data_IF_342141325749
#
_entry.id   IF_342141325749
#
_cell.length_a   1.000
_cell.length_b   1.000
_cell.length_c   1.000
_cell.angle_alpha   90.00
_cell.angle_beta   90.00
_cell.angle_gamma   90.00
#
_symmetry.space_group_name_H-M   'P 1'
#
loop_
_entity.id
_entity.type
_entity.pdbx_description
1 polymer ?
#
# COMPACT_ATOMS: atom_id res chain seq x y z
N UNK A 1 -5.46 34.11 11.65
CA UNK A 1 -5.95 32.65 11.34
C UNK A 1 -4.80 31.54 11.51
N UNK A 2 -5.43 30.97 12.10
CA UNK A 2 -5.12 29.71 13.72
C UNK A 2 -4.17 28.66 12.22
N UNK A 3 -3.26 27.97 12.95
CA UNK A 3 -2.66 26.83 12.46
C UNK A 3 -3.31 25.33 12.28
N UNK A 4 -4.52 25.90 11.44
CA UNK A 4 -5.20 23.98 10.94
C UNK A 4 -4.80 23.63 9.98
N UNK A 5 -3.38 23.62 9.36
CA UNK A 5 -2.59 23.07 8.60
C UNK A 5 -2.58 21.55 9.06
N UNK A 6 -1.58 21.28 10.38
CA UNK A 6 -1.44 20.03 10.65
C UNK A 6 -2.17 19.00 10.95
N UNK A 7 -3.30 19.41 10.31
CA UNK A 7 -5.07 18.08 10.59
C UNK A 7 -5.14 17.96 9.44
N UNK A 8 -5.25 18.46 8.97
CA UNK A 8 -6.13 18.44 7.40
C UNK A 8 -5.77 17.13 6.80
N UNK A 9 -4.36 16.99 6.55
CA UNK A 9 -3.53 15.59 5.63
C UNK A 9 -3.76 14.23 6.57
N UNK A 10 -3.87 13.97 8.08
CA UNK A 10 -4.78 12.98 7.78
C UNK A 10 -6.52 12.54 8.06
N UNK A 11 -7.20 14.23 7.90
CA UNK A 11 -8.71 13.75 7.93
C UNK A 11 -8.83 13.38 6.29
N UNK A 12 -8.40 13.90 5.07
CA UNK A 12 -7.96 13.69 4.20
C UNK A 12 -7.67 11.86 4.24
N UNK A 13 -7.00 11.44 4.66
CA UNK A 13 -5.91 10.28 4.55
C UNK A 13 -7.08 9.09 5.00
N UNK A 14 -8.09 9.37 6.38
CA UNK A 14 -9.19 8.64 7.00
C UNK A 14 -10.13 8.51 6.23
N UNK A 15 -10.57 9.51 5.59
CA UNK A 15 -11.20 9.66 4.04
C UNK A 15 -11.31 8.85 2.89
N UNK A 16 -10.10 8.55 3.10
CA UNK A 16 -9.70 7.58 2.07
C UNK A 16 -9.53 5.98 2.16
N UNK A 17 -9.14 5.96 4.06
CA UNK A 17 -9.51 4.65 4.05
C UNK A 17 -10.86 4.42 4.17
N UNK A 18 -12.21 4.87 4.05
CA UNK A 18 -13.25 4.82 4.24
C UNK A 18 -13.87 4.30 2.61
N UNK A 19 -12.88 4.29 1.89
CA UNK A 19 -13.40 3.60 0.24
C UNK A 19 -12.95 2.36 0.66
N UNK A 20 -11.82 2.15 1.02
CA UNK A 20 -11.50 0.67 1.20
C UNK A 20 -12.22 -0.27 2.38
N UNK A 21 -12.78 0.62 3.53
CA UNK A 21 -13.62 -0.07 4.52
C UNK A 21 -15.18 -0.03 4.04
N UNK A 22 -15.61 0.86 2.74
CA UNK A 22 -16.67 0.61 2.42
C UNK A 22 -16.92 -1.14 1.20
N UNK A 23 -15.74 -1.32 0.78
CA UNK A 23 -15.31 -2.56 -0.12
C UNK A 23 -15.68 -3.38 0.85
N UNK A 24 -14.94 -3.38 2.10
CA UNK A 24 -14.64 -4.66 2.82
C UNK A 24 -16.27 -5.10 2.80
N UNK A 25 -17.24 -3.62 3.71
CA UNK A 25 -18.36 -3.97 4.29
C UNK A 25 -19.25 -3.99 3.13
N UNK A 26 -19.25 -4.34 2.04
CA UNK A 26 -19.78 -4.36 0.64
C UNK A 26 -19.89 -6.13 0.86
N UNK A 27 -19.07 -6.46 1.16
CA UNK A 27 -18.75 -8.39 0.91
C UNK A 27 -19.88 -8.93 2.02
N UNK A 28 -20.14 -8.39 2.88
CA UNK A 28 -21.26 -8.67 3.94
C UNK A 28 -22.90 -8.85 3.26
N UNK A 29 -22.74 -8.07 2.11
CA UNK A 29 -24.28 -7.66 1.24
C UNK A 29 -24.06 -8.88 0.16
N UNK A 30 -22.95 -9.17 -0.35
CA UNK A 30 -22.79 -9.80 -1.31
C UNK A 30 -24.10 -10.49 -1.74
N UNK A 31 -24.36 -11.47 -0.73
CA UNK A 31 -25.77 -12.26 -0.93
C UNK A 31 -26.66 -12.20 -0.94
N UNK A 32 -27.09 -10.75 -0.48
CA UNK A 32 -28.48 -10.16 0.24
C UNK A 32 -29.26 -9.39 -0.71
N UNK A 33 -28.93 -9.62 -2.06
CA UNK A 33 -29.41 -8.93 -2.81
C UNK A 33 -29.81 -7.18 -3.11
N UNK A 34 -29.01 -6.56 -1.74
CA UNK A 34 -29.20 -5.79 -1.45
C UNK A 34 -27.45 -5.00 -1.21
N UNK A 35 -28.10 -3.28 -2.00
CA UNK A 35 -27.26 -2.60 -1.93
C UNK A 35 -26.42 -2.04 -0.51
N UNK A 36 -25.34 -2.44 0.17
CA UNK A 36 -24.50 -1.76 0.98
C UNK A 36 -25.04 -0.58 1.19
N UNK A 37 -25.76 -0.38 2.48
CA UNK A 37 -26.62 1.24 2.53
C UNK A 37 -25.56 1.66 3.08
N UNK A 38 -25.55 2.45 1.61
CA UNK A 38 -24.44 3.45 1.88
C UNK A 38 -24.69 4.97 2.33
N UNK A 39 -25.62 5.65 2.80
CA UNK A 39 -26.26 6.46 3.79
C UNK A 39 -25.98 5.45 5.60
N UNK A 40 -25.69 4.40 5.96
CA UNK A 40 -25.57 4.24 6.45
C UNK A 40 -23.82 3.75 7.31
N UNK A 41 -23.73 3.24 6.44
CA UNK A 41 -21.97 3.32 6.12
C UNK A 41 -21.34 4.88 6.55
N UNK A 42 -21.80 5.45 5.43
CA UNK A 42 -21.13 6.98 5.43
C UNK A 42 -21.13 7.11 7.01
N UNK A 43 -22.82 7.56 7.57
CA UNK A 43 -23.13 7.81 9.00
C UNK A 43 -21.85 7.58 9.89
N UNK A 44 -22.17 6.17 10.14
CA UNK A 44 -21.39 5.35 10.78
C UNK A 44 -19.81 5.94 10.81
N UNK A 45 -19.18 6.41 10.03
CA UNK A 45 -17.67 6.22 9.28
C UNK A 45 -17.48 7.31 10.05
N UNK A 46 -17.96 8.69 8.93
CA UNK A 46 -18.00 10.37 9.06
C UNK A 46 -17.87 10.40 10.36
N UNK A 47 -19.07 10.04 11.73
CA UNK A 47 -19.60 10.46 12.59
C UNK A 47 -18.64 9.82 13.83
N UNK A 48 -18.27 8.78 13.91
CA UNK A 48 -17.07 7.64 14.21
C UNK A 48 -16.10 8.55 14.08
N UNK A 49 -16.01 8.64 12.98
CA UNK A 49 -14.25 9.54 12.70
C UNK A 49 -14.57 10.73 13.55
N UNK A 50 -15.33 11.37 13.16
CA UNK A 50 -15.44 12.62 13.93
C UNK A 50 -14.87 12.87 15.31
N UNK A 51 -16.36 11.77 16.45
CA UNK A 51 -16.40 11.66 17.41
C UNK A 51 -14.69 10.83 18.42
N UNK A 52 -14.07 10.04 17.36
CA UNK A 52 -12.25 9.65 17.60
C UNK A 52 -11.53 11.17 17.25
N UNK A 53 -11.41 11.35 16.62
CA UNK A 53 -10.43 13.16 16.18
C UNK A 53 -11.13 13.89 17.30
N UNK A 54 -12.59 14.24 17.68
CA UNK A 54 -12.32 15.15 19.08
C UNK A 54 -11.44 14.68 20.14
N UNK A 55 -11.97 13.09 20.41
CA UNK A 55 -11.32 13.07 21.60
C UNK A 55 -10.47 12.50 21.66
N UNK A 56 -9.52 12.18 20.20
CA UNK A 56 -7.58 12.30 20.52
C UNK A 56 -7.41 13.72 20.61
N UNK A 57 -7.94 14.82 19.87
CA UNK A 57 -7.71 15.95 20.47
C UNK A 57 -7.69 16.60 21.78
N UNK A 58 -8.44 15.98 22.32
CA UNK A 58 -8.80 16.58 23.95
C UNK A 58 -7.35 15.42 25.11
N UNK A 59 -7.38 14.27 24.36
CA UNK A 59 -6.28 13.51 25.10
C UNK A 59 -5.26 12.72 24.13
N UNK A 60 -4.02 13.15 23.79
CA UNK A 60 -3.44 12.75 22.95
C UNK A 60 -3.08 11.11 23.46
N UNK A 61 -2.97 11.02 24.76
CA UNK A 61 -2.92 9.35 25.31
C UNK A 61 -4.18 8.94 26.03
N UNK A 62 -4.85 8.64 25.24
CA UNK A 62 -6.29 7.79 25.64
C UNK A 62 -5.60 6.23 26.02
N UNK A 63 -6.05 6.26 27.56
CA UNK A 63 -6.45 5.13 27.25
C UNK A 63 -6.90 3.88 27.01
N UNK A 64 -6.45 2.79 26.78
CA UNK A 64 -7.44 1.91 26.55
C UNK A 64 -8.88 1.68 26.50
N UNK A 65 -9.14 2.31 27.62
CA UNK A 65 -10.72 2.36 28.22
C UNK A 65 -11.64 3.00 27.47
N UNK A 66 -11.38 3.60 26.95
CA UNK A 66 -11.61 5.12 26.37
C UNK A 66 -12.16 4.56 25.03
N UNK A 67 -11.06 3.76 24.45
CA UNK A 67 -11.75 2.75 22.88
C UNK A 67 -13.22 2.16 23.52
N UNK A 68 -13.35 1.59 24.34
CA UNK A 68 -14.85 0.62 24.27
C UNK A 68 -15.94 1.98 24.48
N UNK A 69 -15.69 2.58 25.00
CA UNK A 69 -17.21 3.37 25.06
C UNK A 69 -17.57 4.00 23.56
N UNK A 70 -16.39 4.32 23.31
CA UNK A 70 -16.54 5.01 21.62
C UNK A 70 -16.71 4.36 20.17
N UNK A 71 -16.19 2.77 20.72
CA UNK A 71 -16.84 1.78 19.57
C UNK A 71 -18.23 1.32 19.92
N UNK A 72 -18.69 1.45 21.16
CA UNK A 72 -19.96 1.02 21.20
C UNK A 72 -21.01 2.16 20.79
N UNK A 73 -20.73 3.43 21.09
CA UNK A 73 -21.10 4.85 20.19
C UNK A 73 -21.38 4.44 19.02
N UNK A 74 -20.44 4.14 18.25
CA UNK A 74 -20.16 4.14 16.92
C UNK A 74 -21.26 2.99 16.23
N UNK A 75 -20.69 1.79 17.09
CA UNK A 75 -21.66 0.47 16.39
C UNK A 75 -22.95 0.79 16.93
N UNK A 76 -23.48 1.43 17.99
CA UNK A 76 -24.75 2.10 18.07
C UNK A 76 -25.52 2.85 17.17
N UNK A 77 -24.52 4.08 16.65
CA UNK A 77 -25.66 4.41 15.83
C UNK A 77 -25.30 3.96 13.74
N UNK A 78 -24.34 2.89 13.77
CA UNK A 78 -24.36 1.85 12.56
C UNK A 78 -25.49 0.71 12.87
N UNK A 79 -25.60 0.55 14.21
CA UNK A 79 -27.03 -0.15 14.41
C UNK A 79 -28.56 0.17 13.89
N UNK A 80 -28.65 1.66 14.42
CA UNK A 80 -29.44 2.78 14.26
C UNK A 80 -29.95 3.14 13.00
N UNK A 81 -28.63 3.42 11.75
CA UNK A 81 -28.71 3.16 10.76
C UNK A 81 -29.29 2.27 9.76
N UNK A 82 -29.24 1.31 10.06
CA UNK A 82 -29.90 -0.19 9.70
C UNK A 82 -28.77 -1.47 9.43
N UNK A 83 -27.60 -1.41 10.50
CA UNK A 83 -26.89 -2.21 10.34
C UNK A 83 -27.21 -3.42 11.30
N UNK A 84 -26.84 -4.92 11.22
CA UNK A 84 -26.88 -5.93 12.07
C UNK A 84 -26.19 -5.47 12.96
N UNK A 85 -26.51 -6.04 14.25
CA UNK A 85 -25.71 -5.43 15.32
C UNK A 85 -24.50 -5.81 15.11
N UNK A 86 -23.92 -6.97 14.94
CA UNK A 86 -22.93 -7.73 14.69
C UNK A 86 -21.92 -6.78 13.30
N UNK A 87 -22.59 -6.53 12.13
CA UNK A 87 -21.34 -5.75 11.16
C UNK A 87 -21.08 -4.57 11.65
N UNK A 88 -22.59 -3.32 12.10
CA UNK A 88 -21.96 -2.14 12.70
C UNK A 88 -21.02 -2.63 13.95
N UNK A 89 -20.63 -3.43 14.97
CA UNK A 89 -19.74 -3.49 16.13
C UNK A 89 -18.59 -3.81 15.14
N UNK A 90 -18.38 -4.56 14.17
CA UNK A 90 -17.03 -4.96 13.56
C UNK A 90 -16.71 -3.52 12.32
N UNK A 91 -17.67 -2.89 11.97
CA UNK A 91 -17.32 -1.24 11.37
C UNK A 91 -16.76 -0.50 12.53
N UNK A 92 -17.57 -0.47 13.59
CA UNK A 92 -17.21 0.33 14.56
C UNK A 92 -15.69 0.44 15.57
N UNK A 93 -15.51 -1.07 15.38
CA UNK A 93 -14.16 -1.77 15.39
C UNK A 93 -12.58 -1.16 14.51
N UNK A 94 -13.20 -1.44 12.77
CA UNK A 94 -12.17 -0.56 11.80
C UNK A 94 -12.26 0.76 12.55
N UNK A 95 -13.49 1.13 11.92
CA UNK A 95 -13.44 2.86 11.96
C UNK A 95 -12.51 3.86 13.10
N UNK A 96 -13.00 2.87 14.24
CA UNK A 96 -12.12 3.35 15.37
C UNK A 96 -10.48 3.05 15.08
N UNK A 97 -9.90 1.97 15.33
CA UNK A 97 -9.09 1.71 14.85
C UNK A 97 -8.03 2.50 13.73
N UNK A 98 -9.07 2.43 12.02
CA UNK A 98 -8.62 3.58 11.71
C UNK A 98 -8.34 5.10 11.87
N UNK A 99 -9.41 5.74 12.67
CA UNK A 99 -9.12 6.95 13.22
C UNK A 99 -7.75 7.12 13.69
N UNK A 100 -7.60 6.26 14.64
CA UNK A 100 -6.76 5.80 15.75
C UNK A 100 -4.91 6.22 14.44
N UNK A 101 -5.00 5.43 13.88
CA UNK A 101 -3.50 5.29 12.80
C UNK A 101 -3.64 6.85 12.20
N UNK A 102 -4.63 7.00 11.57
CA UNK A 102 -4.18 8.29 10.92
C UNK A 102 -4.05 9.63 11.59
N UNK A 103 -4.77 9.34 13.15
CA UNK A 103 -4.16 10.51 14.00
C UNK A 103 -2.75 10.53 14.07
N UNK A 104 -2.65 9.44 14.84
CA UNK A 104 -0.87 9.50 15.37
C UNK A 104 0.04 9.46 14.12
N UNK A 105 0.00 8.94 12.68
CA UNK A 105 1.07 8.80 11.44
C UNK A 105 0.31 9.65 10.58
N UNK A 106 1.33 10.87 10.94
CA UNK A 106 1.01 12.08 10.02
C UNK A 106 1.29 11.72 8.37
N UNK A 107 2.16 10.51 8.00
CA UNK A 107 2.77 10.56 6.61
C UNK A 107 2.46 9.31 7.05
N UNK A 108 1.87 8.77 5.47
CA UNK A 108 1.47 6.99 5.66
C UNK A 108 2.20 6.74 4.08
N UNK A 109 2.52 5.87 4.18
CA UNK A 109 3.30 4.92 2.90
C UNK A 109 2.69 3.77 2.67
N UNK A 110 1.37 3.19 3.13
CA UNK A 110 0.40 2.38 2.84
C UNK A 110 -0.72 2.54 1.79
N UNK A 111 -0.40 3.93 1.20
CA UNK A 111 -1.98 4.18 0.87
C UNK A 111 -1.84 3.59 -0.54
N UNK A 112 -0.93 3.34 -1.12
CA UNK A 112 -0.55 2.34 -2.64
C UNK A 112 -1.13 1.19 -2.47
N UNK A 113 -0.65 0.09 -0.99
CA UNK A 113 -1.24 -0.81 -0.60
C UNK A 113 -2.68 -0.93 -0.86
N UNK A 114 -3.57 -0.09 -0.09
CA UNK A 114 -4.72 -0.05 0.34
C UNK A 114 -5.43 0.45 -0.93
N UNK A 115 -4.76 1.55 -1.60
CA UNK A 115 -5.76 1.39 -3.10
C UNK A 115 -5.63 -0.39 -4.01
N UNK A 116 -4.57 -0.96 -3.97
CA UNK A 116 -4.35 -1.73 -4.38
C UNK A 116 -5.51 -2.65 -3.82
N UNK A 117 -5.43 -2.95 -2.49
CA UNK A 117 -6.48 -3.91 -2.11
C UNK A 117 -8.00 -3.56 -2.72
N UNK A 118 -7.98 -2.22 -2.35
CA UNK A 118 -9.57 -1.83 -3.02
C UNK A 118 -9.28 -2.16 -4.52
N UNK A 119 -8.66 -2.23 -5.09
CA UNK A 119 -8.71 -2.50 -6.70
C UNK A 119 -8.87 -3.82 -6.40
N UNK A 120 -7.84 -5.20 -5.62
CA UNK A 120 -8.63 -6.21 -6.13
C UNK A 120 -9.93 -6.52 -5.54
N UNK A 121 -10.20 -6.42 -3.90
CA UNK A 121 -11.80 -6.48 -3.73
C UNK A 121 -12.78 -6.22 -4.78
N UNK A 122 -12.66 -4.83 -4.95
CA UNK A 122 -13.95 -4.05 -5.97
C UNK A 122 -13.80 -5.39 -7.27
N UNK A 123 -12.47 -5.73 -7.91
CA UNK A 123 -12.24 -6.53 -8.85
C UNK A 123 -13.18 -7.98 -8.36
N UNK A 124 -12.63 -8.83 -7.55
CA UNK A 124 -13.39 -9.77 -6.79
C UNK A 124 -14.92 -9.51 -6.68
N UNK A 125 -15.17 -8.97 -6.15
CA UNK A 125 -16.36 -8.63 -5.84
C UNK A 125 -17.48 -8.21 -7.24
N UNK A 126 -16.76 -7.60 -8.53
CA UNK A 126 -17.15 -7.59 -9.60
C UNK A 126 -17.64 -8.62 -10.42
N UNK A 127 -16.31 -9.72 -9.66
CA UNK A 127 -16.76 -11.47 -10.30
C UNK A 127 -17.94 -12.26 -9.90
N UNK A 128 -17.89 -11.94 -8.36
CA UNK A 128 -18.69 -13.21 -7.58
C UNK A 128 -20.07 -12.17 -7.56
N UNK A 129 -20.56 -11.23 -7.49
CA UNK A 129 -21.40 -9.99 -7.03
C UNK A 129 -22.49 -10.74 -8.11
N UNK A 130 -23.46 -10.35 -7.46
CA UNK A 130 -24.92 -10.16 -8.23
C UNK A 130 -25.36 -9.17 -9.23
N UNK A 131 -25.59 -9.22 -10.63
CA UNK A 131 -25.68 -8.16 -11.49
C UNK A 131 -25.98 -6.25 -11.17
N UNK A 132 -27.03 -6.62 -10.22
CA UNK A 132 -27.39 -4.90 -9.98
C UNK A 132 -26.37 -3.64 -9.87
N UNK A 133 -25.18 -4.51 -9.05
CA UNK A 133 -24.39 -3.59 -8.42
C UNK A 133 -22.82 -3.65 -8.70
N UNK A 134 -22.49 -4.76 -9.38
CA UNK A 134 -20.80 -4.84 -10.12
C UNK A 134 -20.13 -3.70 -10.11
N UNK A 135 -20.88 -2.82 -11.16
CA UNK A 135 -20.24 -1.78 -11.86
C UNK A 135 -19.78 -0.59 -10.78
N UNK A 136 -21.03 -0.32 -10.02
CA UNK A 136 -20.37 0.74 -8.91
C UNK A 136 -19.41 0.03 -8.21
N UNK A 137 -18.79 -0.85 -7.79
CA UNK A 137 -17.71 -1.26 -7.25
C UNK A 137 -16.72 -1.06 -8.56
N UNK A 138 -16.12 -0.53 -9.98
CA UNK A 138 -15.21 -0.44 -10.72
C UNK A 138 -15.16 1.00 -10.98
N UNK A 139 -16.30 1.14 -10.45
CA UNK A 139 -16.70 2.81 -9.99
C UNK A 139 -15.80 3.29 -9.40
N UNK A 140 -15.83 2.61 -7.92
CA UNK A 140 -15.32 3.16 -6.87
C UNK A 140 -13.73 2.78 -6.47
N UNK A 141 -13.17 2.35 -7.67
CA UNK A 141 -11.82 1.93 -7.35
C UNK A 141 -11.19 3.16 -8.56
N UNK A 142 -11.69 3.35 -9.86
CA UNK A 142 -11.59 4.87 -10.15
C UNK A 142 -11.83 6.11 -9.33
N UNK A 143 -12.50 6.02 -9.07
CA UNK A 143 -12.86 7.05 -7.22
C UNK A 143 -11.53 7.08 -6.24
N UNK A 144 -11.21 6.27 -5.74
CA UNK A 144 -9.91 5.63 -4.84
C UNK A 144 -8.67 6.31 -5.68
N UNK A 145 -8.33 5.78 -6.75
CA UNK A 145 -7.37 6.23 -7.35
C UNK A 145 -7.61 8.65 -7.40
N UNK A 146 -8.54 8.78 -7.74
CA UNK A 146 -8.21 10.09 -7.99
C UNK A 146 -8.22 10.72 -6.80
N UNK A 147 -8.32 9.88 -5.88
CA UNK A 147 -8.71 10.56 -4.09
C UNK A 147 -7.36 10.19 -4.07
N UNK A 148 -6.59 9.44 -4.06
CA UNK A 148 -5.05 8.55 -3.99
C UNK A 148 -4.36 10.22 -4.43
N UNK A 149 -4.18 10.25 -5.91
CA UNK A 149 -3.72 11.77 -6.48
C UNK A 149 -4.11 13.06 -6.19
N UNK A 150 -4.93 13.16 -5.51
CA UNK A 150 -5.13 14.19 -4.48
C UNK A 150 -4.82 14.50 -2.89
N UNK A 151 -4.07 13.56 -2.66
CA UNK A 151 -3.67 12.90 -1.24
C UNK A 151 -2.09 13.61 -1.29
N UNK A 152 -1.91 12.46 -2.23
CA UNK A 152 -0.28 12.95 -2.85
C UNK A 152 -0.09 14.17 -3.37
N UNK A 153 -0.78 14.97 -3.84
CA UNK A 153 -0.71 16.03 -4.30
C UNK A 153 -0.70 17.05 -3.09
N UNK A 154 -2.07 17.21 -2.64
CA UNK A 154 -1.77 18.08 -1.33
C UNK A 154 -0.56 17.88 -0.48
N UNK A 155 -0.22 16.21 0.10
CA UNK A 155 1.13 16.14 0.62
C UNK A 155 2.40 17.11 -0.14
N UNK A 156 2.18 16.69 -1.67
CA UNK A 156 3.46 17.40 -1.95
C UNK A 156 3.84 18.97 -2.05
N UNK A 157 2.82 19.40 -2.10
CA UNK A 157 2.48 20.83 -1.83
C UNK A 157 2.51 21.57 -0.91
N UNK A 158 2.43 20.61 0.35
CA UNK A 158 2.45 21.18 1.60
C UNK A 158 3.70 21.07 1.96
N UNK A 159 4.57 19.82 1.28
CA UNK A 159 6.11 19.50 1.67
C UNK A 159 6.48 21.03 0.92
N UNK A 160 6.88 20.82 -0.17
CA UNK A 160 7.36 22.02 -1.54
C UNK A 160 6.03 22.95 -1.86
N UNK A 161 6.03 24.46 -1.42
CA UNK A 161 4.79 25.16 -1.96
C UNK A 161 5.78 25.50 -3.43
N UNK A 162 5.37 24.74 -4.71
CA UNK A 162 5.91 25.07 -5.95
C UNK A 162 4.40 24.91 -6.94
N UNK A 163 3.95 26.10 -7.45
CA UNK A 163 2.53 26.09 -8.15
C UNK A 163 2.56 25.21 -9.43
N UNK A 164 4.34 25.36 -10.38
CA UNK A 164 4.47 25.06 -11.19
C UNK A 164 4.11 23.42 -11.62
N UNK A 165 4.95 22.70 -10.08
CA UNK A 165 4.53 21.28 -9.95
C UNK A 165 3.11 21.13 -9.94
N UNK A 166 2.41 21.55 -9.00
CA UNK A 166 1.03 21.20 -8.75
C UNK A 166 0.38 21.33 -10.33
N UNK A 167 0.59 22.15 -10.88
CA UNK A 167 0.07 22.34 -12.64
C UNK A 167 0.23 21.41 -13.17
N UNK A 168 1.41 21.25 -13.29
CA UNK A 168 1.94 19.28 -14.15
C UNK A 168 1.38 18.68 -13.60
N UNK A 169 1.24 18.48 -11.87
CA UNK A 169 0.40 16.85 -11.77
C UNK A 169 -0.65 16.94 -12.02
N UNK A 170 -1.23 18.14 -11.45
CA UNK A 170 -2.79 18.38 -12.06
C UNK A 170 -2.77 17.95 -13.74
N UNK A 171 -2.53 18.51 -14.22
CA UNK A 171 -2.42 18.33 -15.87
C UNK A 171 -1.75 16.52 -15.90
N UNK A 172 -0.88 16.19 -15.01
CA UNK A 172 -0.93 14.51 -15.99
C UNK A 172 -2.33 13.95 -15.16
N UNK A 173 -2.72 14.05 -14.17
CA UNK A 173 -4.17 13.61 -13.35
C UNK A 173 -5.41 13.75 -14.23
N UNK A 174 -5.20 15.05 -14.72
CA UNK A 174 -6.51 14.80 -15.66
C UNK A 174 -6.50 14.06 -16.96
N UNK A 175 -5.42 13.80 -17.47
CA UNK A 175 -4.80 12.72 -18.60
C UNK A 175 -4.93 11.71 -18.26
N UNK A 176 -4.33 10.94 -17.03
CA UNK A 176 -5.50 10.03 -16.22
C UNK A 176 -6.94 9.73 -16.82
N UNK A 177 -7.43 10.76 -15.64
CA UNK A 177 -8.74 10.75 -16.01
C UNK A 177 -9.28 10.59 -17.22
N UNK A 178 -9.00 11.48 -18.21
CA UNK A 178 -9.37 11.56 -19.32
C UNK A 178 -9.17 10.26 -20.46
N UNK A 179 -8.48 9.70 -19.69
CA UNK A 179 -7.86 7.62 -20.21
C UNK A 179 -8.74 6.86 -19.77
N UNK A 180 -9.13 7.19 -18.33
CA UNK A 180 -9.93 6.44 -17.67
C UNK A 180 -11.87 6.36 -18.20
N UNK A 181 -11.73 8.00 -18.20
CA UNK A 181 -13.07 8.10 -18.98
C UNK A 181 -13.29 7.67 -20.53
N UNK A 182 -12.15 7.74 -21.35
CA UNK A 182 -12.49 6.97 -22.59
C UNK A 182 -12.46 5.75 -22.41
N UNK A 183 -11.28 4.97 -21.54
CA UNK A 183 -11.60 3.33 -21.17
C UNK A 183 -13.21 3.35 -21.15
N UNK A 184 -13.90 3.61 -20.04
CA UNK A 184 -15.29 3.49 -19.63
C UNK A 184 -16.03 4.01 -20.78
N UNK A 185 -16.10 4.91 -21.72
CA UNK A 185 -16.66 4.98 -23.37
C UNK A 185 -16.95 4.23 -24.13
N UNK A 186 -15.38 3.14 -23.69
CA UNK A 186 -14.90 2.05 -24.66
C UNK A 186 -15.07 1.04 -24.20
N UNK A 187 -15.63 0.96 -22.82
CA UNK A 187 -16.05 -0.39 -22.53
C UNK A 187 -17.10 -1.23 -23.03
N UNK A 188 -18.22 -0.78 -23.38
CA UNK A 188 -19.43 -1.31 -23.81
C UNK A 188 -18.79 -2.21 -25.20
N UNK A 189 -18.11 -1.62 -26.15
CA UNK A 189 -17.19 -1.67 -27.31
C UNK A 189 -16.14 -2.86 -26.72
N UNK A 190 -15.35 -3.03 -25.88
CA UNK A 190 -14.45 -3.61 -25.36
C UNK A 190 -15.29 -5.34 -25.35
N UNK A 191 -15.88 -4.95 -24.22
CA UNK A 191 -17.12 -6.17 -24.12
C UNK A 191 -17.53 -6.82 -24.53
N UNK A 192 -18.26 -5.80 -25.44
CA UNK A 192 -18.77 -6.50 -27.23
C UNK A 192 -17.71 -7.25 -28.32
N UNK A 193 -17.15 -6.50 -28.20
CA UNK A 193 -15.44 -7.45 -28.43
C UNK A 193 -15.10 -8.87 -28.32
N UNK A 194 -14.78 -8.94 -27.04
CA UNK A 194 -14.52 -9.97 -25.75
C UNK A 194 -15.81 -10.64 -26.11
N UNK A 195 -16.80 -10.78 -26.16
CA UNK A 195 -17.98 -11.11 -26.18
C UNK A 195 -18.02 -11.59 -27.77
N UNK A 196 -18.04 -11.41 -28.46
CA UNK A 196 -17.55 -12.30 -29.97
C UNK A 196 -16.83 -12.89 -30.23
N UNK A 197 -15.45 -12.38 -29.70
CA UNK A 197 -14.62 -13.25 -29.78
C UNK A 197 -14.42 -14.35 -28.98
N UNK A 198 -15.11 -15.11 -27.83
CA UNK A 198 -15.34 -15.65 -26.90
C UNK A 198 -16.81 -16.49 -27.42
N UNK A 199 -18.06 -15.50 -28.45
CA UNK A 199 -18.68 -16.59 -29.19
C UNK A 199 -18.28 -17.30 -30.40
N UNK A 200 -17.45 -16.73 -30.80
CA UNK A 200 -16.91 -17.01 -31.91
C UNK A 200 -15.75 -18.29 -31.89
N UNK A 201 -15.10 -18.67 -30.71
CA UNK A 201 -14.31 -19.69 -30.21
C UNK A 201 -15.10 -20.64 -29.73
N UNK A 202 -16.39 -20.48 -28.73
CA UNK A 202 -16.86 -21.63 -28.73
C UNK A 202 -17.76 -21.91 -29.82
N UNK A 203 -18.37 -20.92 -30.86
CA UNK A 203 -18.98 -21.91 -32.14
C UNK A 203 -17.91 -22.69 -32.44
N UNK A 204 -16.60 -22.16 -32.92
CA UNK A 204 -16.28 -23.23 -33.28
C UNK A 204 -15.76 -24.34 -32.88
N UNK A 205 -15.64 -24.24 -31.48
CA UNK A 205 -15.63 -25.47 -30.44
C UNK A 205 -16.48 -26.47 -30.60
N UNK A 206 -17.60 -25.93 -30.50
CA UNK A 206 -18.97 -26.40 -30.30
C UNK A 206 -19.16 -27.51 -31.79
N UNK A 207 -18.64 -26.32 -32.53
CA UNK A 207 -18.75 -27.29 -34.23
C UNK A 207 -17.61 -28.21 -34.10
N UNK A 208 -15.96 -28.44 -33.74
CA UNK A 208 -15.28 -29.47 -33.73
C UNK A 208 -15.65 -30.12 -33.12
N UNK A 209 -16.23 -30.30 -31.65
CA UNK A 209 -15.71 -30.60 -30.70
C UNK A 209 -17.52 -31.62 -30.25
N UNK A 210 -18.14 -30.30 -30.67
CA UNK A 210 -19.88 -31.02 -30.05
C UNK A 210 -20.44 -32.42 -30.42
N UNK A 211 -20.19 -32.39 -31.73
CA UNK A 211 -20.78 -33.98 -31.85
C UNK A 211 -20.22 -35.07 -32.07
N UNK A 212 -18.48 -35.47 -31.42
CA UNK A 212 -17.52 -36.08 -30.90
C UNK A 212 -18.32 -36.39 -29.43
N UNK A 213 -18.51 -35.13 -28.67
CA UNK A 213 -18.85 -35.01 -26.86
C UNK A 213 -20.03 -35.56 -27.20
N UNK A 214 -20.89 -34.98 -27.66
CA UNK A 214 -22.71 -35.65 -27.81
C UNK A 214 -22.35 -37.30 -28.25
N UNK A 215 -21.44 -37.82 -29.26
CA UNK A 215 -21.28 -39.39 -29.65
C UNK A 215 -21.12 -40.07 -28.36
N UNK A 216 -20.08 -39.71 -28.05
CA UNK A 216 -19.12 -40.07 -27.02
C UNK A 216 -20.57 -40.65 -25.62
N UNK A 217 -21.26 -39.15 -25.55
CA UNK A 217 -22.20 -38.88 -24.30
C UNK A 217 -23.25 -39.78 -23.86
N UNK A 218 -23.83 -39.64 -25.97
CA UNK A 218 -24.49 -40.80 -26.01
C UNK A 218 -23.96 -42.58 -25.92
N UNK A 219 -22.97 -42.90 -25.98
CA UNK A 219 -22.65 -44.05 -25.27
C UNK A 219 -22.63 -44.26 -24.53
N UNK A 220 -21.95 -43.13 -23.18
CA UNK A 220 -22.11 -43.41 -21.80
C UNK A 220 -22.98 -43.48 -20.90
N UNK A 221 -23.72 -42.31 -21.48
CA UNK A 221 -25.59 -42.26 -20.98
C UNK A 221 -26.52 -43.82 -21.22
N UNK A 222 -26.76 -44.35 -20.22
CA UNK A 222 -27.74 -46.04 -20.29
C UNK A 222 -29.32 -45.28 -20.23
N UNK A 223 -29.86 -45.79 -21.02
CA UNK A 223 -31.17 -45.70 -21.20
C UNK A 223 -32.29 -45.10 -19.88
N UNK A 224 -32.11 -43.94 -20.50
CA UNK A 224 -32.82 -42.98 -19.04
C UNK A 224 -34.10 -42.91 -19.86
N UNK A 225 -34.58 -43.55 -19.86
CA UNK A 225 -36.75 -43.46 -20.59
C UNK A 225 -36.73 -42.41 -21.28
N UNK A 226 -36.45 -43.28 -22.96
CA UNK A 226 -37.57 -42.25 -23.69
C UNK A 226 -38.83 -42.14 -23.98
N UNK A 227 -39.51 -42.61 -22.80
CA UNK A 227 -41.19 -42.47 -22.23
C UNK A 227 -40.56 -41.00 -21.58
N UNK A 228 -39.98 -40.36 -21.04
CA UNK A 228 -40.31 -38.72 -20.35
C UNK A 228 -40.26 -37.88 -21.55
N UNK A 229 -40.22 -38.18 -23.08
CA UNK A 229 -39.64 -37.37 -23.97
C UNK A 229 -40.48 -37.86 -25.53
N UNK A 230 -41.17 -39.12 -24.90
CA UNK A 230 -41.99 -39.37 -25.96
C UNK A 230 -43.46 -38.75 -26.36
N UNK A 231 -44.03 -38.72 -24.87
CA UNK A 231 -45.16 -37.99 -25.30
C UNK A 231 -45.65 -36.90 -25.39
N UNK A 232 -45.93 -36.01 -26.52
CA UNK A 232 -46.91 -35.38 -27.15
C UNK A 232 -47.60 -33.98 -26.61
N UNK A 233 -46.47 -33.04 -26.33
CA UNK A 233 -47.03 -31.83 -26.06
C UNK A 233 -45.37 -30.89 -26.29
N UNK A 234 -45.44 -30.34 -27.44
CA UNK A 234 -45.41 -29.57 -28.59
C UNK A 234 -44.41 -28.56 -27.15
N UNK A 235 -42.94 -28.95 -26.80
CA UNK A 235 -42.02 -28.05 -26.62
C UNK A 235 -41.92 -27.15 -28.08
N UNK A 236 -43.25 -25.76 -27.62
CA UNK A 236 -42.73 -24.84 -28.09
C UNK A 236 -41.67 -24.28 -26.99
N UNK A 237 -40.51 -24.51 -27.09
CA UNK A 237 -39.40 -23.84 -26.47
C UNK A 237 -39.05 -22.06 -26.90
N UNK A 238 -40.03 -21.64 -26.50
CA UNK A 238 -39.90 -19.89 -26.53
C UNK A 238 -39.13 -19.89 -25.37
N UNK A 239 -37.84 -20.20 -25.73
CA UNK A 239 -36.65 -19.59 -24.68
C UNK A 239 -36.75 -18.21 -23.68
N UNK A 240 -37.63 -18.36 -22.83
CA UNK A 240 -38.39 -17.50 -21.99
C UNK A 240 -36.77 -17.45 -20.98
N UNK A 241 -36.08 -16.17 -21.29
CA UNK A 241 -34.90 -16.42 -20.04
C UNK A 241 -35.17 -16.59 -18.57
N UNK A 242 -36.54 -16.66 -18.42
CA UNK A 242 -37.11 -16.93 -16.94
C UNK A 242 -36.85 -18.36 -16.53
N UNK A 243 -37.11 -19.29 -17.36
CA UNK A 243 -37.05 -20.72 -17.45
C UNK A 243 -35.99 -20.83 -16.47
N UNK A 244 -34.66 -20.64 -17.31
CA UNK A 244 -32.71 -20.21 -17.18
C UNK A 244 -33.10 -19.53 -15.62
N UNK A 245 -33.75 -18.80 -15.50
CA UNK A 245 -33.29 -17.83 -14.26
C UNK A 245 -34.06 -18.65 -13.33
N UNK A 246 -35.24 -19.62 -13.14
CA UNK A 246 -35.76 -20.00 -12.50
C UNK A 246 -34.66 -21.22 -12.34
N UNK A 247 -34.16 -22.10 -12.91
CA UNK A 247 -33.21 -23.19 -12.39
C UNK A 247 -31.96 -22.67 -11.91
N UNK A 248 -31.86 -21.44 -12.23
CA UNK A 248 -30.58 -20.71 -11.53
C UNK A 248 -30.99 -20.47 -10.00
N UNK A 249 -32.04 -20.15 -10.16
CA UNK A 249 -32.61 -19.64 -8.70
C UNK A 249 -32.80 -20.92 -7.23
N UNK A 250 -33.16 -22.15 -8.19
CA UNK A 250 -33.53 -23.51 -7.27
C UNK A 250 -32.17 -24.04 -6.42
N UNK A 251 -31.04 -23.92 -6.69
CA UNK A 251 -30.34 -24.80 -6.14
C UNK A 251 -30.25 -23.83 -4.51
N UNK A 252 -30.28 -23.82 -3.64
CA UNK A 252 -30.15 -23.18 -2.48
C UNK A 252 -29.03 -24.68 -2.05
N UNK A 253 -27.76 -24.11 -2.52
CA UNK A 253 -26.91 -24.85 -1.81
C UNK A 253 -25.91 -23.87 -0.34
N UNK A 254 -26.88 -23.15 0.54
CA UNK A 254 -26.14 -22.50 1.01
C UNK A 254 -25.17 -22.84 1.83
N UNK A 255 -24.63 -23.74 1.91
CA UNK A 255 -23.36 -24.27 3.09
C UNK A 255 -21.71 -23.78 2.10
N UNK A 256 -22.21 -24.15 0.57
CA UNK A 256 -21.17 -23.74 -0.29
C UNK A 256 -20.57 -22.08 -0.31
N UNK A 257 -22.07 -21.49 -0.16
CA UNK A 257 -21.42 -20.27 -0.43
C UNK A 257 -20.79 -19.58 1.31
N UNK A 258 -21.01 -19.83 1.84
CA UNK A 258 -20.31 -19.84 3.80
C UNK A 258 -19.22 -20.17 3.63
N UNK A 259 -19.06 -21.16 3.16
CA UNK A 259 -17.22 -21.78 2.62
C UNK A 259 -16.68 -20.95 1.84
N UNK A 260 -17.11 -20.22 1.11
CA UNK A 260 -16.06 -19.28 -0.42
C UNK A 260 -15.94 -17.97 0.55
N UNK A 261 -16.90 -17.34 1.21
CA UNK A 261 -17.15 -16.28 2.25
C UNK A 261 -16.12 -16.89 3.11
N UNK A 262 -15.84 -17.95 4.16
CA UNK A 262 -14.99 -18.29 5.28
C UNK A 262 -13.67 -18.37 4.57
N UNK A 263 -13.30 -18.86 2.97
CA UNK A 263 -12.14 -18.66 2.53
C UNK A 263 -11.53 -17.62 2.18
N UNK A 264 -12.63 -16.54 1.39
CA UNK A 264 -12.00 -15.07 1.36
C UNK A 264 -11.70 -14.56 2.42
N UNK A 265 -12.04 -14.69 3.48
CA UNK A 265 -11.97 -13.77 4.85
C UNK A 265 -10.61 -14.72 5.46
N UNK A 266 -10.46 -16.16 5.58
CA UNK A 266 -8.74 -16.27 6.00
C UNK A 266 -8.33 -16.03 5.34
N UNK A 267 -8.41 -15.78 4.01
CA UNK A 267 -7.44 -15.40 2.81
C UNK A 267 -6.99 -14.14 2.96
N UNK A 268 -8.14 -13.06 2.96
CA UNK A 268 -7.86 -11.43 3.90
C UNK A 268 -7.40 -11.55 4.97
N UNK A 269 -7.29 -12.66 6.05
CA UNK A 269 -6.95 -12.49 7.45
C UNK A 269 -5.15 -12.96 7.44
N UNK A 270 -4.87 -14.00 6.08
CA UNK A 270 -3.88 -14.35 5.65
C UNK A 270 -2.71 -13.34 5.51
N UNK A 271 -3.33 -12.47 4.27
CA UNK A 271 -2.78 -11.74 3.61
C UNK A 271 -2.59 -10.12 4.51
N UNK A 272 -3.66 -10.18 5.48
CA UNK A 272 -3.19 -9.20 6.75
C UNK A 272 -2.22 -9.64 7.59
N UNK A 273 -2.17 -11.02 7.83
CA UNK A 273 -1.21 -11.58 8.81
C UNK A 273 0.16 -11.15 8.32
N UNK A 274 0.22 -11.33 7.20
CA UNK A 274 1.75 -12.00 6.19
C UNK A 274 2.37 -10.23 6.09
N UNK A 275 1.35 -9.77 5.75
CA UNK A 275 1.87 -8.00 5.55
C UNK A 275 2.09 -7.41 6.49
N UNK A 276 0.89 -7.43 7.64
CA UNK A 276 0.91 -7.07 9.13
C UNK A 276 2.35 -7.55 10.06
N UNK A 277 2.47 -8.81 10.07
CA UNK A 277 3.80 -9.21 10.99
C UNK A 277 5.01 -8.69 10.47
N UNK A 278 5.21 -8.07 9.49
CA UNK A 278 6.49 -7.45 10.09
C UNK A 278 6.94 -6.16 10.08
N UNK A 279 5.60 -5.21 10.93
CA UNK A 279 4.91 -4.47 11.15
C UNK A 279 4.61 -5.12 13.04
N UNK A 280 4.33 -6.12 13.29
CA UNK A 280 4.16 -6.67 15.00
C UNK A 280 5.06 -7.24 15.43
N UNK A 281 6.82 -6.79 15.27
CA UNK A 281 7.69 -6.92 16.41
C UNK A 281 7.49 -6.27 17.38
N UNK A 282 6.16 -7.15 18.31
CA UNK A 282 6.51 -6.58 19.48
C UNK A 282 7.26 -7.34 20.64
N UNK A 283 8.75 -6.81 20.28
CA UNK A 283 9.47 -7.34 21.21
C UNK A 283 10.47 -6.41 21.33
N UNK A 284 10.03 -5.23 21.12
CA UNK A 284 10.87 -3.94 21.30
C UNK A 284 10.82 -3.45 22.89
N UNK A 285 10.18 -4.26 23.86
CA UNK A 285 10.54 -4.14 25.24
C UNK A 285 11.78 -4.89 26.20
N UNK A 286 13.15 -4.45 25.10
CA UNK A 286 14.08 -4.99 26.29
C UNK A 286 14.91 -4.43 25.87
N UNK A 287 15.73 -3.72 26.07
CA UNK A 287 17.73 -3.37 26.48
C UNK A 287 18.26 -3.84 25.27
N UNK A 288 19.01 -2.71 24.92
CA UNK A 288 20.23 -2.37 24.51
C UNK A 288 20.77 -3.15 22.93
N UNK A 289 20.76 -3.41 21.71
CA UNK A 289 21.98 -3.67 21.23
C UNK A 289 21.78 -3.12 19.60
N UNK A 290 22.84 -2.27 18.89
CA UNK A 290 22.56 -1.87 17.97
C UNK A 290 22.55 -3.00 16.64
N UNK A 291 21.81 -2.67 15.81
CA UNK A 291 22.31 -2.73 13.93
C UNK A 291 21.19 -2.54 13.46
N UNK A 292 21.10 -1.67 12.03
CA UNK A 292 20.09 -1.29 11.59
C UNK A 292 20.20 -2.25 10.35
N UNK A 293 19.37 -3.72 10.28
CA UNK A 293 19.45 -3.74 9.07
C UNK A 293 18.88 -3.35 7.67
N UNK A 294 19.69 -3.75 6.68
CA UNK A 294 19.21 -3.23 5.56
C UNK A 294 18.54 -4.14 5.03
N UNK A 295 17.73 -2.81 4.25
CA UNK A 295 16.96 -3.73 3.30
C UNK A 295 17.47 -4.51 2.26
N UNK A 296 17.44 -6.04 1.81
CA UNK A 296 17.48 -6.76 0.59
C UNK A 296 16.92 -6.36 -0.46
N UNK A 297 16.65 -5.11 -1.10
CA UNK A 297 16.72 -4.69 -2.40
C UNK A 297 17.56 -4.60 -3.54
N UNK A 298 18.83 -5.13 -3.56
CA UNK A 298 20.05 -4.25 -4.61
C UNK A 298 20.89 -5.66 -4.73
N UNK A 299 20.37 -7.03 -4.35
CA UNK A 299 20.83 -8.24 -5.05
C UNK A 299 20.67 -8.78 -6.49
N UNK A 300 21.27 -7.88 -7.19
CA UNK A 300 21.75 -8.64 -8.85
C UNK A 300 21.62 -7.09 -9.56
N UNK A 301 23.25 -6.82 -10.47
CA UNK A 301 23.29 -6.08 -11.40
C UNK A 301 24.45 -5.34 -11.07
N UNK A 302 25.29 -6.25 -11.88
CA UNK A 302 26.82 -5.21 -12.16
C UNK A 302 27.52 -4.31 -11.79
N UNK A 303 28.47 -4.18 -11.12
CA UNK A 303 30.14 -3.52 -11.19
C UNK A 303 29.71 -2.18 -11.33
N UNK A 304 30.58 -1.38 -10.11
CA UNK A 304 31.29 -0.21 -10.16
C UNK A 304 30.65 1.22 -10.50
N UNK A 305 29.72 1.50 -10.51
CA UNK A 305 29.10 2.68 -10.09
C UNK A 305 29.74 3.96 -8.87
N UNK A 306 30.45 4.31 -9.16
CA UNK A 306 31.42 5.57 -8.35
C UNK A 306 30.35 6.98 -8.78
N UNK A 307 28.93 6.59 -8.74
CA UNK A 307 28.02 7.63 -8.76
C UNK A 307 28.22 9.29 -7.81
N UNK A 308 29.36 9.87 -7.83
CA UNK A 308 28.99 10.86 -7.13
C UNK A 308 27.47 11.41 -7.36
N UNK A 309 26.67 11.31 -6.65
CA UNK A 309 25.76 11.86 -6.67
C UNK A 309 25.74 12.84 -5.49
N UNK A 310 25.20 14.57 -6.28
CA UNK A 310 25.55 15.88 -5.08
C UNK A 310 24.90 15.63 -4.40
N UNK A 311 25.32 15.20 -3.07
CA UNK A 311 24.95 15.00 -1.76
C UNK A 311 24.80 16.23 -1.05
N UNK A 312 23.75 17.12 -0.68
CA UNK A 312 23.95 18.69 0.18
C UNK A 312 24.97 18.17 1.26
N UNK A 313 25.50 19.52 1.63
CA UNK A 313 26.47 19.20 3.00
C UNK A 313 25.60 19.32 4.31
N UNK A 314 25.96 18.43 5.20
CA UNK A 314 25.76 18.40 6.57
C UNK A 314 25.14 20.24 7.30
N UNK A 315 24.46 21.19 8.21
CA UNK A 315 24.69 22.02 8.56
C UNK A 315 25.51 21.58 9.69
N UNK A 316 25.90 20.91 10.50
CA UNK A 316 26.59 21.06 11.54
C UNK A 316 27.89 20.71 11.48
N UNK A 317 28.86 21.92 11.98
CA UNK A 317 30.40 21.56 11.46
C UNK A 317 31.25 20.49 11.47
N UNK A 318 30.86 19.59 12.18
CA UNK A 318 31.75 18.78 12.61
C UNK A 318 31.37 17.36 11.57
N UNK A 319 29.93 17.49 11.49
CA UNK A 319 29.50 16.12 9.96
C UNK A 319 29.88 16.96 8.50
N UNK A 320 30.08 18.63 8.34
CA UNK A 320 30.51 19.25 7.34
C UNK A 320 31.86 18.92 6.89
N UNK A 321 32.49 18.99 8.09
CA UNK A 321 34.09 18.51 8.17
C UNK A 321 34.87 16.93 7.49
N UNK A 322 33.71 16.10 7.79
CA UNK A 322 33.73 14.13 7.82
C UNK A 322 33.18 14.33 6.07
N UNK A 323 32.18 15.20 5.36
CA UNK A 323 31.84 14.93 4.37
C UNK A 323 32.80 15.58 3.23
N UNK A 324 33.50 17.00 3.98
CA UNK A 324 34.61 17.34 2.77
C UNK A 324 35.86 16.28 3.34
N UNK A 325 35.90 15.82 3.65
CA UNK A 325 37.33 14.75 4.03
C UNK A 325 37.00 13.46 2.97
N UNK A 326 35.58 12.91 2.96
CA UNK A 326 35.10 11.88 2.58
C UNK A 326 35.03 12.13 1.04
N UNK A 327 34.71 13.73 0.43
CA UNK A 327 34.86 14.07 -0.98
C UNK A 327 36.16 14.28 -1.50
N UNK A 328 37.23 14.92 -0.24
CA UNK A 328 38.95 14.17 -0.89
C UNK A 328 39.30 13.76 -1.08
N UNK A 329 39.46 12.40 -0.15
CA UNK A 329 39.42 11.38 -0.13
C UNK A 329 39.20 10.66 -1.49
N UNK A 330 37.64 10.90 -1.75
CA UNK A 330 37.29 10.10 -2.87
C UNK A 330 37.91 10.91 -4.05
N UNK A 331 38.20 12.10 -4.65
CA UNK A 331 38.96 12.78 -6.06
C UNK A 331 40.40 11.80 -5.57
N UNK A 332 41.25 11.28 -4.53
CA UNK A 332 42.25 10.64 -4.76
C UNK A 332 42.28 9.29 -4.59
N UNK A 333 40.88 8.88 -5.02
CA UNK A 333 40.71 7.51 -5.17
C UNK A 333 40.56 6.14 -3.54
N UNK A 334 40.35 7.35 -2.41
CA UNK A 334 40.60 6.72 -1.19
C UNK A 334 38.98 7.01 -0.81
N UNK A 335 37.85 7.03 -1.71
CA UNK A 335 36.70 7.25 -1.33
C UNK A 335 35.70 6.09 -0.59
N UNK A 336 34.83 6.30 0.27
CA UNK A 336 34.16 5.44 1.03
C UNK A 336 33.16 4.82 -0.02
N UNK A 337 33.07 3.77 0.07
CA UNK A 337 31.87 2.62 -0.84
C UNK A 337 31.24 2.79 -0.42
N UNK A 338 29.81 2.34 -1.23
CA UNK A 338 28.43 2.59 -0.75
C UNK A 338 27.92 1.83 0.38
N UNK A 339 27.99 0.80 0.21
CA UNK A 339 28.05 -0.71 1.53
C UNK A 339 29.65 -0.11 2.59
N UNK A 340 30.30 0.50 2.82
CA UNK A 340 30.90 0.48 3.64
C UNK A 340 30.36 1.44 4.81
N UNK A 341 30.72 1.07 5.73
CA UNK A 341 30.63 1.72 7.40
C UNK A 341 31.53 2.89 7.66
N UNK A 342 31.58 3.58 8.01
CA UNK A 342 32.48 4.98 8.34
C UNK A 342 33.76 4.40 9.42
N UNK A 343 33.56 3.13 9.86
CA UNK A 343 34.86 2.52 10.56
C UNK A 343 35.86 1.29 9.53
N UNK A 344 34.71 0.80 8.53
CA UNK A 344 35.82 0.41 7.72
C UNK A 344 36.75 0.87 7.03
N UNK A 345 35.43 2.09 6.41
CA UNK A 345 36.37 3.01 5.34
C UNK A 345 37.78 3.37 6.30
N UNK A 346 37.48 4.30 7.12
CA UNK A 346 38.24 5.01 8.02
C UNK A 346 39.36 3.69 8.35
N UNK A 347 39.71 2.66 8.51
CA UNK A 347 40.54 1.47 9.09
C UNK A 347 41.22 1.12 7.74
N UNK A 348 40.65 1.44 6.25
CA UNK A 348 41.39 1.14 5.15
C UNK A 348 42.24 2.40 4.67
N UNK A 349 41.91 3.61 4.97
CA UNK A 349 42.41 4.57 4.58
C UNK A 349 43.31 5.45 5.45
N UNK A 350 43.10 5.09 6.41
CA UNK A 350 44.00 5.65 7.95
C UNK A 350 45.20 4.83 8.15
N UNK A 351 46.21 4.91 8.40
CA UNK A 351 47.42 3.97 9.46
C UNK A 351 47.33 4.42 10.56
N UNK A 352 47.23 5.86 11.18
CA UNK A 352 46.91 6.07 12.61
C UNK A 352 45.74 5.67 13.01
N UNK A 353 46.06 5.10 14.48
CA UNK A 353 44.99 4.26 14.98
C UNK A 353 44.35 5.53 15.83
N UNK A 354 45.26 6.68 16.16
CA UNK A 354 44.93 7.69 17.40
C UNK A 354 43.62 8.84 16.27
N UNK A 355 44.24 8.97 15.72
CA UNK A 355 43.14 9.99 14.54
C UNK A 355 41.85 9.14 13.91
N UNK A 356 42.17 8.30 13.86
CA UNK A 356 40.51 7.25 13.85
C UNK A 356 39.71 7.07 14.90
N UNK A 357 40.47 6.76 15.80
CA UNK A 357 39.33 6.82 17.22
C UNK A 357 38.83 8.29 17.53
N UNK A 358 39.69 9.31 17.61
CA UNK A 358 39.53 10.84 17.46
C UNK A 358 38.46 11.05 16.69
N UNK A 359 38.48 10.71 15.47
CA UNK A 359 37.52 11.10 14.32
C UNK A 359 35.99 10.13 14.46
N UNK A 360 36.30 8.85 14.74
CA UNK A 360 35.10 7.99 15.08
C UNK A 360 33.92 8.73 16.36
N UNK A 361 34.63 9.10 17.20
CA UNK A 361 34.34 8.98 18.42
C UNK A 361 33.54 10.78 18.20
N UNK A 362 33.95 11.50 17.59
CA UNK A 362 33.73 13.21 17.09
C UNK A 362 32.17 12.84 16.54
N UNK A 363 32.77 11.89 15.33
CA UNK A 363 31.37 11.97 14.34
C UNK A 363 30.24 10.95 15.47
N UNK A 364 30.63 10.24 15.77
CA UNK A 364 29.45 9.17 16.39
C UNK A 364 28.52 10.10 17.56
N UNK A 365 29.48 10.78 18.09
CA UNK A 365 28.62 12.08 19.62
C UNK A 365 27.88 12.90 18.72
N UNK A 366 28.47 13.45 17.79
CA UNK A 366 27.85 14.41 17.31
C UNK A 366 26.71 13.59 16.05
N UNK A 367 26.74 12.34 15.59
CA UNK A 367 25.48 11.97 14.66
C UNK A 367 24.50 11.10 15.54
N UNK A 368 24.79 10.72 16.58
CA UNK A 368 23.95 10.01 17.27
C UNK A 368 23.62 10.06 18.63
N UNK A 369 24.66 10.77 19.20
CA UNK A 369 24.82 11.21 20.67
C UNK A 369 23.35 13.02 20.91
N UNK A 370 23.11 13.13 19.63
CA UNK A 370 22.88 14.57 19.59
C UNK A 370 23.10 15.75 20.66
N UNK A 371 24.42 15.59 20.62
CA UNK A 371 25.62 16.42 21.31
C UNK A 371 26.38 16.99 20.48
N UNK A 372 26.67 18.40 20.37
CA UNK A 372 27.71 19.14 19.58
C UNK A 372 29.18 19.09 20.55
N UNK A 373 29.94 19.26 19.76
CA UNK A 373 31.65 19.10 20.16
C UNK A 373 31.82 20.20 21.28
N UNK A 374 32.30 20.11 22.20
CA UNK A 374 33.11 21.87 22.72
C UNK A 374 33.99 21.70 21.61
N UNK A 375 34.89 22.98 22.25
CA UNK A 375 35.56 23.52 21.43
C UNK A 375 37.03 22.73 21.49
N UNK A 376 37.64 22.55 22.28
CA UNK A 376 38.65 21.39 22.55
C UNK A 376 38.23 20.01 21.79
N UNK A 377 37.22 19.54 22.11
CA UNK A 377 36.85 18.24 21.32
C UNK A 377 36.99 18.69 19.92
N UNK A 378 36.44 19.70 19.21
CA UNK A 378 36.19 20.09 18.01
C UNK A 378 37.92 20.37 17.31
N UNK A 379 38.36 20.89 18.22
CA UNK A 379 39.86 21.20 17.59
C UNK A 379 40.56 19.81 17.51
N UNK A 380 40.65 19.11 18.55
CA UNK A 380 41.11 17.65 18.32
C UNK A 380 40.63 17.04 17.35
N UNK A 381 39.26 16.77 17.08
CA UNK A 381 38.49 16.03 15.75
C UNK A 381 38.72 16.68 14.69
N UNK A 382 39.16 18.34 14.50
CA UNK A 382 39.59 18.78 13.29
C UNK A 382 41.00 18.52 12.71
N UNK A 383 42.18 18.66 14.06
CA UNK A 383 43.38 17.92 13.25
C UNK A 383 43.60 16.90 13.31
N UNK A 384 42.64 15.78 13.59
CA UNK A 384 42.98 14.24 13.30
C UNK A 384 42.47 14.32 11.31
N UNK A 385 40.84 15.22 11.76
CA UNK A 385 40.86 14.96 9.89
C UNK A 385 41.60 15.19 9.23
N UNK A 386 43.02 16.42 9.31
CA UNK A 386 43.14 17.11 8.89
C UNK A 386 44.78 16.83 8.62
N UNK A 387 44.93 15.96 9.86
CA UNK A 387 46.10 14.81 9.70
C UNK A 387 46.06 13.51 8.45
N UNK A 388 44.65 13.20 8.48
CA UNK A 388 44.67 11.88 8.06
C UNK A 388 44.10 12.08 5.87
N UNK A 389 44.03 13.56 6.07
CA UNK A 389 44.08 14.02 4.40
C UNK A 389 45.46 14.17 3.89
N UNK A 390 46.30 14.67 4.94
CA UNK A 390 47.26 14.88 3.85
C UNK A 390 48.33 13.42 4.57
N UNK A 391 48.43 12.58 5.30
CA UNK A 391 49.07 11.48 5.27
C UNK A 391 47.56 10.55 3.95
N UNK A 392 46.61 10.64 3.31
CA UNK A 392 46.73 10.13 1.65
C UNK A 392 47.06 10.86 0.57
N UNK A 393 47.18 12.44 1.19
CA UNK A 393 48.14 12.97 -0.24
C UNK A 393 49.50 12.13 -0.10
N UNK A 394 50.50 11.88 0.68
CA UNK A 394 51.69 11.50 0.83
C UNK A 394 51.67 10.30 0.55
N UNK A 395 50.69 9.72 0.38
CA UNK A 395 50.76 8.61 0.52
C UNK A 395 50.43 7.99 -1.31
N UNK A 396 49.58 8.70 -1.88
CA UNK A 396 49.05 9.15 -3.39
C UNK A 396 50.35 9.74 -3.91
N UNK A 397 51.12 10.33 -3.45
CA UNK A 397 52.42 11.02 -4.07
C UNK A 397 53.57 9.75 -4.20
N UNK A 398 53.80 9.10 -2.71
CA UNK A 398 54.71 7.73 -2.83
C UNK A 398 54.36 6.98 -4.14
N UNK A 399 53.20 6.24 -4.32
CA UNK A 399 52.37 5.69 -5.22
C UNK A 399 52.82 6.28 -6.56
N UNK A 400 52.55 7.02 -6.98
CA UNK A 400 52.89 7.83 -8.19
C UNK A 400 54.37 7.51 -8.77
N UNK A 401 55.30 8.32 -7.20
CA UNK A 401 56.81 8.37 -7.94
C UNK A 401 57.25 6.97 -7.97
N UNK A 402 56.52 5.91 -7.38
CA UNK A 402 57.13 4.49 -7.76
C UNK A 402 56.67 3.73 -9.18
N UNK A 403 54.86 4.28 -9.68
CA UNK A 403 54.69 4.39 -11.32
C UNK A 403 55.72 4.78 -12.33
N UNK A 404 56.44 5.88 -11.44
CA UNK A 404 57.31 6.61 -12.52
C UNK A 404 58.66 6.17 -12.65
N UNK A 405 59.44 5.23 -12.22
CA UNK A 405 60.40 4.25 -12.24
C UNK A 405 60.25 2.80 -12.20
#
# INVERSE_FOLDING_TARGET
MKNWKPHFVPYLQYLFDGVFMFVLVSFFFLFQDAITPLLAFFLEYVVGGLACFFAFSYKKDLSFGLFFPLIAFIGFVGWLTGFSFLVATVVAVAVSWRAFINYREAKRDDLFALFAFTAIGSLVYYMIGLESYKEIMLGLVVFHLVFLLVIKSTDQYMARPNKKQLKWNLGLYGIILAGIGAGVLLFPVIKGLIKFVLSLVGTVFAMVFGEPIYWLLSKIYIDYDRDLFSEGKGWDVQQTPDALEAAAQGSKLPDLQWLIVLAVVIIAVVIWLVFFKKKLDLNRFQVVSSEPALTDAAINGALHNRVSRKRKPPQNEARRLLFQFEKSAAKLGYGRNRDESLNEWLSRIAPDREDQRITKEGYQKVRYGGENLTSEEYQLYSRAVKRMINQIKETKKLEKRKQDK
#
